data_IF_901216661084
#
_entry.id   IF_901216661084
#
_cell.length_a   1.000
_cell.length_b   1.000
_cell.length_c   1.000
_cell.angle_alpha   90.00
_cell.angle_beta   90.00
_cell.angle_gamma   90.00
#
_symmetry.space_group_name_H-M   'P 1'
#
loop_
_entity.id
_entity.type
_entity.pdbx_description
1 polymer ?
#
# COMPACT_ATOMS: atom_id res chain seq x y z
N UNK A 1 -5.29 -9.61 56.00
CA UNK A 1 -5.45 -9.31 55.39
C UNK A 1 -5.62 -10.56 54.41
N UNK A 2 -7.13 -10.75 54.13
CA UNK A 2 -7.64 -11.92 53.25
C UNK A 2 -7.21 -11.82 51.82
N UNK A 3 -6.37 -12.75 51.94
CA UNK A 3 -5.79 -13.32 50.44
C UNK A 3 -7.08 -14.04 49.51
N UNK A 4 -8.09 -12.88 49.55
CA UNK A 4 -8.84 -13.09 48.43
C UNK A 4 -8.35 -14.00 46.93
N UNK A 5 -9.09 -15.31 46.43
CA UNK A 5 -9.09 -15.37 45.54
C UNK A 5 -9.38 -14.84 44.39
N UNK A 6 -8.07 -14.41 43.10
CA UNK A 6 -8.31 -13.76 42.12
C UNK A 6 -8.09 -14.54 41.02
N UNK A 7 -8.80 -13.76 40.04
CA UNK A 7 -9.69 -14.69 39.07
C UNK A 7 -9.36 -13.91 38.26
N UNK A 8 -9.08 -14.86 36.30
CA UNK A 8 -8.17 -14.45 35.21
C UNK A 8 -9.29 -15.10 34.21
N UNK A 9 -9.94 -14.16 33.37
CA UNK A 9 -10.96 -15.09 32.52
C UNK A 9 -9.14 -15.17 30.72
N UNK A 10 -9.80 -16.54 30.50
CA UNK A 10 -9.43 -16.53 28.88
C UNK A 10 -10.18 -16.71 28.12
N UNK A 11 -10.52 -16.13 26.87
CA UNK A 11 -11.46 -16.49 25.84
C UNK A 11 -11.25 -15.67 24.35
N UNK A 12 -11.89 -16.64 23.49
CA UNK A 12 -11.60 -16.12 22.25
C UNK A 12 -12.86 -15.75 21.42
N UNK A 13 -12.18 -14.49 20.99
CA UNK A 13 -13.83 -13.61 20.58
C UNK A 13 -13.90 -12.44 21.26
N UNK A 14 -14.80 -11.29 21.04
CA UNK A 14 -14.77 -9.81 21.46
C UNK A 14 -16.16 -9.70 22.30
N UNK A 15 -15.94 -8.47 22.95
CA UNK A 15 -16.94 -8.22 24.26
C UNK A 15 -18.27 -8.73 23.61
N UNK A 16 -18.74 -7.90 21.93
CA UNK A 16 -19.79 -8.20 21.89
C UNK A 16 -20.16 -10.13 20.85
N UNK A 17 -19.25 -10.45 20.25
CA UNK A 17 -19.06 -11.87 20.09
C UNK A 17 -19.27 -12.47 21.06
N UNK A 18 -18.97 -12.67 22.33
CA UNK A 18 -18.72 -13.56 23.74
C UNK A 18 -20.35 -12.90 24.67
N UNK A 19 -20.57 -11.97 24.26
CA UNK A 19 -22.13 -11.17 25.22
C UNK A 19 -21.52 -10.98 26.55
N UNK A 20 -20.46 -10.51 26.95
CA UNK A 20 -19.97 -10.21 27.62
C UNK A 20 -20.92 -9.70 28.90
N UNK A 21 -21.32 -10.01 29.83
CA UNK A 21 -22.10 -9.14 30.83
C UNK A 21 -21.46 -7.97 31.50
N UNK A 22 -22.39 -6.84 31.39
CA UNK A 22 -21.65 -5.74 32.26
C UNK A 22 -20.95 -5.76 33.84
N UNK A 23 -22.32 -6.57 34.36
CA UNK A 23 -22.11 -6.62 35.63
C UNK A 23 -20.82 -7.91 35.80
N UNK A 24 -20.42 -8.61 34.99
CA UNK A 24 -19.34 -9.45 34.79
C UNK A 24 -17.69 -8.49 35.19
N UNK A 25 -17.56 -7.53 34.39
CA UNK A 25 -16.38 -6.20 34.52
C UNK A 25 -16.84 -5.70 36.37
N UNK A 26 -17.62 -5.86 36.78
CA UNK A 26 -17.60 -5.02 38.06
C UNK A 26 -17.31 -5.98 39.35
N UNK A 27 -17.22 -7.21 39.04
CA UNK A 27 -16.91 -8.60 40.08
C UNK A 27 -15.21 -7.87 40.61
N UNK A 28 -15.18 -7.53 41.71
CA UNK A 28 -14.01 -7.38 42.46
C UNK A 28 -12.83 -8.24 42.55
N UNK A 29 -13.03 -9.82 41.83
CA UNK A 29 -11.80 -10.82 42.14
C UNK A 29 -11.91 -11.22 40.84
N UNK A 30 -12.29 -10.62 39.69
CA UNK A 30 -11.93 -10.92 38.26
C UNK A 30 -11.01 -9.43 38.15
N UNK A 31 -9.88 -9.39 38.27
CA UNK A 31 -9.01 -8.73 38.20
C UNK A 31 -8.36 -8.53 36.26
N UNK A 32 -8.67 -9.65 35.57
CA UNK A 32 -8.55 -9.81 34.38
C UNK A 32 -9.10 -10.65 33.14
N UNK A 33 -9.57 -9.87 32.12
CA UNK A 33 -10.16 -11.06 30.95
C UNK A 33 -9.17 -11.13 29.82
N UNK A 34 -8.18 -12.13 29.59
CA UNK A 34 -7.30 -11.50 28.27
C UNK A 34 -8.58 -12.14 27.31
N UNK A 35 -8.55 -11.47 26.02
CA UNK A 35 -9.55 -11.80 25.05
C UNK A 35 -8.46 -12.58 23.89
N UNK A 36 -9.27 -12.64 22.58
CA UNK A 36 -8.39 -12.79 21.11
C UNK A 36 -8.97 -13.29 20.43
N UNK A 37 -8.47 -12.74 19.81
CA UNK A 37 -9.53 -12.74 18.43
C UNK A 37 -9.63 -11.32 17.12
N UNK A 38 -9.08 -9.78 17.68
CA UNK A 38 -8.56 -9.22 17.23
C UNK A 38 -7.46 -8.91 16.49
N UNK A 39 -7.45 -8.31 15.75
CA UNK A 39 -6.02 -8.00 14.60
C UNK A 39 -5.01 -7.17 15.67
N UNK A 40 -5.78 -6.37 16.04
CA UNK A 40 -4.58 -5.41 16.65
C UNK A 40 -4.87 -5.57 17.88
N UNK A 41 -4.25 -4.72 19.16
CA UNK A 41 -3.89 -4.50 20.17
C UNK A 41 -5.40 -3.44 20.64
N UNK A 42 -6.14 -4.25 21.06
CA UNK A 42 -7.89 -3.79 21.90
C UNK A 42 -7.93 -3.84 23.02
N UNK A 43 -8.71 -2.98 24.18
CA UNK A 43 -8.33 -2.52 24.87
C UNK A 43 -10.81 -2.07 25.96
N UNK A 44 -10.95 -2.94 26.11
CA UNK A 44 -12.58 -2.74 26.56
C UNK A 44 -12.72 -2.11 27.81
N UNK A 45 -11.83 -0.51 28.71
CA UNK A 45 -12.07 -0.49 29.91
C UNK A 45 -10.82 -0.95 30.37
N UNK A 46 -11.08 -1.13 31.73
CA UNK A 46 -9.50 -1.52 32.59
C UNK A 46 -9.03 -2.98 32.85
N UNK A 47 -9.99 -3.57 32.79
CA UNK A 47 -9.63 -5.55 33.02
C UNK A 47 -9.85 -6.19 31.52
N UNK A 48 -9.93 -6.03 30.44
CA UNK A 48 -10.81 -6.56 29.30
C UNK A 48 -9.70 -5.98 28.28
N UNK A 49 -8.83 -7.10 27.83
CA UNK A 49 -7.67 -6.67 26.82
C UNK A 49 -7.21 -7.62 26.19
N UNK A 50 -7.42 -7.65 24.56
CA UNK A 50 -6.83 -8.42 23.70
C UNK A 50 -5.66 -8.12 22.84
N UNK A 51 -4.49 -8.26 22.98
CA UNK A 51 -3.19 -8.39 22.98
C UNK A 51 -3.22 -8.30 20.86
N UNK A 52 -4.15 -8.72 20.35
CA UNK A 52 -4.50 -8.73 18.98
C UNK A 52 -3.13 -10.00 18.23
N UNK A 53 -2.56 -10.04 17.00
CA UNK A 53 -1.36 -10.38 16.10
C UNK A 53 -0.44 -10.75 17.25
N UNK A 54 0.47 -12.09 17.15
CA UNK A 54 1.79 -11.51 17.70
C UNK A 54 2.62 -11.31 16.79
N UNK A 55 2.27 -11.61 15.25
CA UNK A 55 2.49 -10.82 14.20
C UNK A 55 2.06 -10.50 13.00
N UNK A 56 1.85 -9.72 11.91
CA UNK A 56 0.94 -9.01 11.15
C UNK A 56 0.92 -10.46 10.06
N UNK A 57 -0.39 -10.18 9.44
CA UNK A 57 -0.80 -11.38 8.45
C UNK A 57 0.18 -10.91 6.95
N UNK A 58 -1.15 -9.95 6.58
CA UNK A 58 -1.14 -9.62 5.23
C UNK A 58 -0.54 -7.87 5.09
N UNK A 59 -0.94 -7.07 4.24
CA UNK A 59 -0.45 -5.90 4.69
C UNK A 59 -1.77 -5.21 4.43
N UNK A 60 -2.97 -5.79 5.31
CA UNK A 60 -3.33 -4.96 6.04
C UNK A 60 -3.53 -4.64 7.67
N UNK A 61 -2.42 -5.46 8.12
CA UNK A 61 -1.61 -5.35 8.98
C UNK A 61 -0.72 -4.59 9.63
N UNK A 62 -1.13 -2.81 10.04
CA UNK A 62 -0.20 -1.81 10.09
C UNK A 62 -0.03 -1.84 11.83
N UNK A 63 1.15 -1.18 12.07
CA UNK A 63 1.13 -0.58 13.17
C UNK A 63 1.90 -1.88 13.65
N UNK A 64 1.93 -1.68 15.26
CA UNK A 64 2.86 -2.85 16.06
C UNK A 64 2.11 -3.99 16.29
N UNK A 65 2.55 -5.39 16.27
CA UNK A 65 2.00 -6.68 16.36
C UNK A 65 3.23 -6.97 17.13
N UNK A 66 2.43 -8.01 18.65
CA UNK A 66 3.69 -8.47 19.73
C UNK A 66 2.66 -8.88 20.96
N UNK A 67 3.09 -9.16 21.74
CA UNK A 67 2.46 -9.54 23.16
C UNK A 67 2.42 -8.76 24.36
N UNK A 68 0.75 -8.79 25.01
CA UNK A 68 1.11 -8.04 26.39
C UNK A 68 2.10 -8.55 27.09
N UNK A 69 3.04 -7.88 28.05
CA UNK A 69 3.53 -8.57 29.01
C UNK A 69 3.42 -7.04 30.09
N UNK A 70 3.63 -7.64 31.28
CA UNK A 70 3.70 -6.92 32.75
C UNK A 70 2.60 -7.59 34.20
N UNK A 71 2.28 -6.72 34.44
CA UNK A 71 1.63 -7.37 35.98
C UNK A 71 0.40 -7.27 36.13
N UNK A 72 -0.91 -7.90 36.46
CA UNK A 72 -2.07 -7.70 36.46
C UNK A 72 -2.60 -8.04 38.47
N UNK A 73 -3.38 -7.16 38.98
CA UNK A 73 -3.35 -7.07 40.10
C UNK A 73 -3.77 -5.85 40.75
N UNK A 74 -3.02 -5.81 41.65
CA UNK A 74 -2.88 -4.28 43.04
C UNK A 74 -2.33 -3.50 41.77
N UNK A 75 -1.49 -3.36 40.78
CA UNK A 75 -0.91 -2.99 39.86
C UNK A 75 -1.26 -3.38 38.75
N UNK A 76 -2.14 -2.69 38.37
CA UNK A 76 -2.24 -3.00 36.61
C UNK A 76 -1.42 -2.22 35.57
N UNK A 77 -0.74 -2.81 35.30
CA UNK A 77 0.48 -2.51 34.28
C UNK A 77 1.26 -2.54 33.02
N UNK A 78 0.29 -3.06 32.05
CA UNK A 78 0.62 -4.03 30.92
C UNK A 78 1.08 -3.40 29.62
N UNK A 79 2.14 -3.68 28.72
CA UNK A 79 2.48 -2.94 27.62
C UNK A 79 3.30 -4.22 26.63
N UNK A 80 2.36 -3.65 25.25
CA UNK A 80 2.90 -4.34 24.18
C UNK A 80 4.27 -3.85 23.76
N UNK A 81 4.83 -5.83 23.89
CA UNK A 81 5.60 -5.97 23.58
C UNK A 81 6.51 -6.39 22.35
N UNK A 82 6.60 -5.24 21.67
CA UNK A 82 6.57 -5.92 19.91
C UNK A 82 7.41 -7.00 20.10
N UNK A 83 7.05 -8.09 19.25
CA UNK A 83 7.31 -9.62 18.65
C UNK A 83 7.45 -9.81 17.55
N UNK A 84 6.95 -8.80 16.07
CA UNK A 84 7.00 -9.11 14.79
C UNK A 84 8.11 -9.44 14.54
N UNK A 85 8.80 -10.25 13.58
CA UNK A 85 9.88 -10.49 12.87
C UNK A 85 10.03 -9.81 11.67
N UNK A 86 8.71 -9.11 11.30
CA UNK A 86 8.91 -8.03 10.25
C UNK A 86 7.86 -7.45 9.98
N UNK A 87 7.87 -6.28 9.66
CA UNK A 87 6.55 -5.58 9.22
C UNK A 87 6.22 -5.68 7.73
N UNK A 88 4.97 -4.89 7.17
CA UNK A 88 4.38 -4.87 6.46
C UNK A 88 3.58 -3.83 5.82
N UNK A 89 4.77 -2.97 4.75
CA UNK A 89 4.39 -1.69 3.95
C UNK A 89 3.33 -1.69 2.90
N UNK A 90 2.64 -0.12 2.98
CA UNK A 90 2.18 -0.31 1.73
C UNK A 90 2.47 1.30 1.24
N UNK A 91 3.25 1.60 0.50
CA UNK A 91 3.51 2.83 0.03
C UNK A 91 3.39 3.46 -1.73
N UNK A 92 3.16 4.62 -1.05
CA UNK A 92 2.58 5.30 -2.81
C UNK A 92 3.54 6.24 -3.12
N UNK A 93 4.33 5.21 -4.30
CA UNK A 93 5.46 6.37 -5.19
C UNK A 93 5.05 7.04 -6.27
N UNK A 94 5.30 8.23 -6.33
CA UNK A 94 5.30 9.08 -7.59
C UNK A 94 6.50 9.06 -8.60
N UNK A 95 6.09 8.80 -9.56
CA UNK A 95 7.00 8.17 -10.56
C UNK A 95 6.58 9.69 -11.57
N UNK A 96 6.24 10.61 -11.48
CA UNK A 96 5.82 11.65 -12.23
C UNK A 96 7.34 12.17 -12.66
N UNK A 97 7.89 12.18 -12.68
CA UNK A 97 9.64 12.57 -12.64
C UNK A 97 10.72 11.86 -13.18
N UNK A 98 9.97 10.63 -13.42
CA UNK A 98 10.51 9.75 -14.26
C UNK A 98 10.37 9.34 -15.50
N UNK A 99 11.71 9.03 -16.11
CA UNK A 99 11.25 9.24 -17.83
C UNK A 99 11.92 7.54 -18.11
N UNK A 100 12.50 6.77 -17.37
CA UNK A 100 12.75 4.84 -17.39
C UNK A 100 12.16 4.43 -16.26
N UNK A 101 12.70 3.10 -16.24
CA UNK A 101 12.25 2.09 -15.82
C UNK A 101 13.59 2.35 -14.07
N UNK A 102 14.63 2.30 -14.43
CA UNK A 102 16.08 2.70 -13.63
C UNK A 102 15.63 3.94 -12.76
N UNK A 103 15.00 5.36 -13.11
CA UNK A 103 14.87 6.17 -12.07
C UNK A 103 13.96 5.93 -11.18
N UNK A 104 12.90 5.62 -11.88
CA UNK A 104 11.93 5.04 -11.26
C UNK A 104 12.08 3.86 -10.05
N UNK A 105 13.11 3.05 -10.28
CA UNK A 105 13.76 1.94 -8.89
C UNK A 105 14.54 3.13 -8.26
N UNK A 106 15.27 3.81 -8.90
CA UNK A 106 16.25 5.29 -7.98
C UNK A 106 15.04 5.51 -7.07
N UNK A 107 14.03 6.26 -7.27
CA UNK A 107 12.97 6.63 -6.18
C UNK A 107 12.38 5.68 -5.60
N UNK A 108 12.10 4.67 -5.81
CA UNK A 108 11.84 3.59 -5.20
C UNK A 108 12.67 2.84 -4.19
N UNK A 109 13.74 3.47 -4.27
CA UNK A 109 15.00 2.76 -3.22
C UNK A 109 15.23 3.96 -2.40
N UNK A 110 14.88 4.45 -2.96
CA UNK A 110 14.74 6.38 -1.73
C UNK A 110 13.94 6.02 -0.99
N UNK A 111 12.67 5.89 -1.17
CA UNK A 111 11.43 5.83 -0.71
C UNK A 111 11.42 4.65 0.37
N UNK A 112 11.88 3.15 0.21
CA UNK A 112 12.79 1.82 1.03
C UNK A 112 13.55 2.90 1.87
N UNK A 113 14.37 3.72 2.09
CA UNK A 113 15.48 3.79 2.86
C UNK A 113 15.27 3.57 4.25
N UNK A 114 14.09 3.89 4.55
CA UNK A 114 13.63 4.66 5.60
C UNK A 114 13.29 3.06 6.56
N UNK A 115 13.37 2.07 5.79
CA UNK A 115 12.87 0.80 6.31
C UNK A 115 13.84 -0.41 5.95
N UNK A 116 13.64 -1.67 6.84
CA UNK A 116 14.17 -2.55 6.46
C UNK A 116 14.25 -3.18 5.12
N UNK A 117 14.99 -2.56 4.40
CA UNK A 117 13.96 -3.55 2.76
C UNK A 117 14.48 -5.32 2.70
N UNK A 118 15.69 -5.62 3.54
CA UNK A 118 15.98 -7.14 3.57
C UNK A 118 15.10 -7.86 4.24
N UNK A 119 14.35 -7.15 5.25
CA UNK A 119 13.61 -8.17 6.14
C UNK A 119 11.94 -7.46 6.23
N UNK A 120 11.36 -6.65 5.73
CA UNK A 120 10.14 -6.33 5.25
C UNK A 120 9.36 -6.43 4.46
N UNK A 121 8.16 -6.62 3.81
CA UNK A 121 7.27 -6.96 3.35
C UNK A 121 6.78 -5.45 2.31
N UNK A 122 6.65 -5.25 1.24
CA UNK A 122 6.33 -4.05 0.30
C UNK A 122 5.28 -4.20 -0.50
N UNK A 123 4.20 -3.72 -0.83
CA UNK A 123 3.62 -3.49 -1.45
C UNK A 123 3.54 -1.87 -1.66
N UNK A 124 3.63 -1.51 -3.29
CA UNK A 124 3.93 -0.33 -3.84
C UNK A 124 3.02 0.09 -4.82
N UNK A 125 2.77 1.45 -4.67
CA UNK A 125 1.51 1.91 -5.73
C UNK A 125 1.84 2.89 -6.48
N UNK A 126 2.45 2.86 -7.67
CA UNK A 126 3.36 3.60 -8.77
C UNK A 126 1.91 4.82 -8.68
N UNK A 127 2.15 5.74 -8.71
CA UNK A 127 1.09 7.14 -8.71
C UNK A 127 2.26 8.33 -10.08
N UNK A 128 0.83 8.66 -10.61
CA UNK A 128 1.95 10.35 -11.30
C UNK A 128 1.56 9.48 -12.53
N UNK A 129 2.59 10.78 -13.39
CA UNK A 129 1.89 10.90 -14.84
C UNK A 129 3.61 9.88 -15.26
N UNK A 130 3.16 8.60 -16.41
CA UNK A 130 4.58 8.31 -16.72
C UNK A 130 4.19 8.24 -18.59
N UNK A 131 5.66 8.53 -19.06
CA UNK A 131 5.95 7.94 -20.81
C UNK A 131 4.79 6.86 -21.11
N UNK A 132 4.00 5.98 -21.63
CA UNK A 132 3.03 5.40 -22.37
C UNK A 132 4.06 4.39 -23.16
N UNK A 133 5.47 4.76 -23.03
CA UNK A 133 6.39 3.99 -23.88
C UNK A 133 6.35 3.20 -22.86
N UNK A 134 6.44 1.58 -22.81
CA UNK A 134 6.76 0.00 -22.87
C UNK A 134 7.69 0.26 -21.92
N UNK A 135 7.19 0.47 -20.35
CA UNK A 135 8.10 0.54 -19.01
C UNK A 135 7.74 -1.27 -18.69
N UNK A 136 8.85 -2.15 -19.18
CA UNK A 136 9.09 -3.45 -18.75
C UNK A 136 8.79 -3.48 -17.04
N UNK A 137 7.24 -3.77 -16.47
CA UNK A 137 7.43 -3.68 -15.07
C UNK A 137 8.01 -4.84 -14.47
N UNK A 138 8.30 -6.11 -15.26
CA UNK A 138 9.37 -7.17 -15.08
C UNK A 138 10.86 -6.66 -14.64
N UNK A 139 11.26 -5.71 -15.39
CA UNK A 139 12.70 -5.28 -15.46
C UNK A 139 12.76 -4.53 -13.83
N UNK A 140 11.77 -3.44 -13.99
CA UNK A 140 11.70 -2.58 -13.11
C UNK A 140 11.68 -3.55 -11.72
N UNK A 141 10.98 -4.56 -11.52
CA UNK A 141 11.03 -5.48 -10.56
C UNK A 141 12.34 -6.40 -10.08
N UNK A 142 12.80 -6.41 -11.44
CA UNK A 142 13.90 -6.91 -11.14
C UNK A 142 15.59 -6.43 -10.80
N UNK A 143 14.96 -4.85 -10.57
CA UNK A 143 15.85 -3.99 -10.52
C UNK A 143 15.85 -3.85 -8.74
N UNK A 144 14.95 -3.75 -8.23
CA UNK A 144 14.50 -3.43 -7.01
C UNK A 144 15.25 -4.83 -5.70
N UNK A 145 15.70 -4.44 -4.57
CA UNK A 145 16.61 -4.90 -3.79
C UNK A 145 15.96 -4.71 -2.22
N UNK A 146 14.85 -5.69 -2.36
CA UNK A 146 14.31 -6.12 -1.00
C UNK A 146 13.84 -7.85 -0.89
N UNK A 147 13.43 -7.76 0.10
CA UNK A 147 12.93 -9.32 0.52
C UNK A 147 11.59 -9.83 0.51
N UNK A 148 10.82 -8.66 -0.16
CA UNK A 148 9.73 -9.26 -0.96
C UNK A 148 9.31 -7.61 -1.34
N UNK A 149 8.78 -7.37 -2.81
CA UNK A 149 8.49 -6.46 -3.04
C UNK A 149 7.41 -6.38 -4.04
N UNK A 150 6.00 -6.20 -3.78
CA UNK A 150 4.99 -5.84 -4.89
C UNK A 150 4.48 -5.12 -5.79
N UNK A 151 4.67 -4.60 -7.14
CA UNK A 151 4.43 -3.46 -7.68
C UNK A 151 3.17 -3.52 -8.51
N UNK A 152 2.23 -2.54 -8.06
CA UNK A 152 1.08 -1.74 -8.67
C UNK A 152 1.38 -0.63 -9.57
N UNK A 153 1.05 -1.32 -10.84
CA UNK A 153 1.13 0.28 -11.74
C UNK A 153 -0.35 0.95 -11.69
N UNK A 154 -0.83 1.98 -11.01
CA UNK A 154 -1.93 3.18 -11.02
C UNK A 154 -1.37 4.18 -11.88
N UNK A 155 -0.20 4.78 -12.59
CA UNK A 155 0.08 5.64 -13.17
C UNK A 155 -0.62 6.34 -14.36
N UNK A 156 -1.05 6.86 -14.79
CA UNK A 156 -1.63 7.67 -15.66
C UNK A 156 -0.42 7.98 -16.90
N UNK A 157 -0.98 7.74 -18.01
CA UNK A 157 0.08 7.84 -19.26
C UNK A 157 -0.24 8.79 -20.20
N UNK A 158 1.39 9.13 -20.70
CA UNK A 158 1.16 10.51 -21.94
C UNK A 158 2.33 10.16 -23.03
N UNK A 159 2.30 10.53 -24.26
CA UNK A 159 3.20 10.39 -25.04
C UNK A 159 4.35 11.38 -25.12
N UNK A 160 5.02 10.94 -25.22
CA UNK A 160 6.46 12.34 -25.85
C UNK A 160 6.31 11.94 -27.06
N UNK A 161 5.66 13.08 -27.38
CA UNK A 161 5.52 12.93 -29.18
C UNK A 161 7.00 13.73 -30.01
N UNK A 162 7.50 14.02 -28.76
CA UNK A 162 9.41 14.58 -29.34
C UNK A 162 9.89 13.45 -30.12
N UNK A 163 10.11 12.27 -28.90
CA UNK A 163 10.60 11.48 -28.83
C UNK A 163 10.22 10.33 -30.08
N UNK A 164 8.92 9.88 -30.12
CA UNK A 164 7.72 9.52 -31.47
C UNK A 164 7.94 10.20 -32.41
N UNK A 165 8.06 11.31 -32.73
CA UNK A 165 8.18 12.20 -34.19
C UNK A 165 9.73 12.07 -34.79
N UNK A 166 10.81 11.84 -33.47
CA UNK A 166 11.97 11.33 -34.10
C UNK A 166 12.33 9.86 -34.38
N UNK A 167 11.76 9.34 -33.81
CA UNK A 167 12.22 7.12 -33.69
C UNK A 167 11.47 7.15 -35.10
N UNK A 168 9.89 7.80 -35.42
CA UNK A 168 9.49 7.37 -36.68
C UNK A 168 8.99 8.60 -37.77
N UNK A 169 10.42 9.11 -37.80
CA UNK A 169 10.44 10.67 -38.76
C UNK A 169 10.33 10.02 -39.87
N UNK A 170 10.45 8.93 -40.68
CA UNK A 170 10.07 8.55 -42.29
C UNK A 170 8.76 7.54 -42.14
N UNK A 171 7.79 7.10 -40.68
CA UNK A 171 7.03 6.67 -40.64
C UNK A 171 5.58 7.31 -40.90
N UNK A 172 4.20 6.62 -40.95
CA UNK A 172 3.14 7.26 -40.91
C UNK A 172 2.80 8.22 -39.70
N UNK A 173 3.34 7.70 -38.26
CA UNK A 173 3.26 7.88 -37.00
C UNK A 173 3.78 9.55 -37.10
N UNK A 174 5.00 9.33 -37.47
CA UNK A 174 5.64 10.79 -37.72
C UNK A 174 5.29 11.79 -38.44
N UNK A 175 4.60 11.49 -39.80
CA UNK A 175 4.19 12.34 -40.74
C UNK A 175 2.63 12.88 -39.87
N UNK A 176 2.32 11.96 -39.03
CA UNK A 176 0.91 12.65 -38.45
C UNK A 176 1.26 13.52 -37.28
N UNK A 177 2.15 13.34 -36.42
CA UNK A 177 2.81 13.94 -35.43
C UNK A 177 3.08 15.56 -35.89
N UNK A 178 3.88 15.74 -37.19
CA UNK A 178 4.25 16.84 -37.44
C UNK A 178 3.18 17.77 -38.08
N UNK A 179 2.46 16.49 -38.83
CA UNK A 179 1.10 17.66 -39.46
C UNK A 179 0.15 17.89 -38.50
N UNK A 180 -0.36 17.52 -37.41
CA UNK A 180 -0.80 17.67 -36.22
C UNK A 180 -0.01 18.87 -35.58
N UNK A 181 1.28 18.73 -35.14
CA UNK A 181 1.98 20.16 -34.22
C UNK A 181 1.81 21.68 -35.26
N UNK A 182 1.74 21.29 -36.79
CA UNK A 182 1.88 22.02 -37.69
C UNK A 182 0.26 23.03 -38.33
N UNK A 183 -0.57 22.52 -37.74
CA UNK A 183 -1.84 22.58 -38.06
C UNK A 183 -2.71 23.95 -37.56
N UNK A 184 -1.84 25.06 -36.53
CA UNK A 184 -2.22 25.95 -36.05
C UNK A 184 -3.51 25.98 -35.36
N UNK A 185 -3.98 25.13 -34.74
CA UNK A 185 -5.17 24.79 -33.65
C UNK A 185 -4.61 25.16 -32.08
N UNK A 186 -5.10 25.04 -31.72
CA UNK A 186 -5.53 25.36 -29.96
C UNK A 186 -4.52 24.17 -29.52
N UNK A 187 -4.07 24.66 -28.54
CA UNK A 187 -2.93 23.52 -28.29
C UNK A 187 -3.59 22.41 -27.12
N UNK A 188 -5.05 22.78 -26.95
CA UNK A 188 -5.64 21.40 -25.89
C UNK A 188 -6.41 20.25 -26.75
N UNK A 189 -6.71 21.20 -28.61
CA UNK A 189 -7.21 20.23 -29.34
C UNK A 189 -5.99 19.60 -30.04
N UNK A 190 -4.82 19.96 -30.42
CA UNK A 190 -3.10 19.44 -30.75
C UNK A 190 -2.91 18.27 -29.89
N UNK A 191 -3.14 18.99 -28.72
CA UNK A 191 -2.90 17.23 -27.84
C UNK A 191 -3.94 16.33 -27.59
N UNK A 192 -5.52 16.73 -27.59
CA UNK A 192 -6.61 15.59 -27.54
C UNK A 192 -5.57 14.65 -28.88
N UNK A 193 -6.35 15.41 -30.33
CA UNK A 193 -5.35 14.76 -31.40
C UNK A 193 -4.77 13.75 -31.78
N UNK A 194 -3.15 14.60 -30.99
CA UNK A 194 -2.00 13.90 -30.92
C UNK A 194 -2.41 12.54 -30.07
N UNK A 195 -2.88 12.52 -28.91
CA UNK A 195 -2.99 11.32 -27.64
C UNK A 195 -3.39 10.48 -28.85
N UNK A 196 -5.12 11.18 -29.37
CA UNK A 196 -5.98 9.90 -29.53
C UNK A 196 -5.39 9.33 -31.24
N UNK A 197 -4.82 9.79 -31.90
CA UNK A 197 -4.28 9.42 -33.27
C UNK A 197 -3.16 8.55 -33.23
N UNK A 198 -1.97 9.01 -32.25
CA UNK A 198 -0.77 8.20 -32.10
C UNK A 198 -1.49 6.85 -30.95
N UNK A 199 -3.00 7.22 -30.49
CA UNK A 199 -3.10 5.33 -29.88
C UNK A 199 -3.48 4.69 -30.84
N UNK A 200 -4.26 5.04 -31.60
CA UNK A 200 -5.11 4.30 -32.59
C UNK A 200 -3.64 3.57 -33.77
N UNK A 201 -2.93 4.77 -33.95
CA UNK A 201 -1.56 3.96 -34.73
C UNK A 201 -0.57 2.91 -34.38
N UNK A 202 -0.74 3.07 -33.18
CA UNK A 202 0.35 2.07 -31.95
C UNK A 202 -0.34 1.17 -32.09
N UNK A 203 -1.82 1.06 -31.50
CA UNK A 203 -2.72 0.18 -30.95
C UNK A 203 -3.42 -0.36 -32.85
N UNK A 204 -3.11 -0.36 -33.44
CA UNK A 204 -4.13 -0.66 -34.88
C UNK A 204 -5.06 -0.97 -34.57
N UNK A 205 -5.93 -0.34 -33.33
CA UNK A 205 -7.06 -0.32 -33.03
C UNK A 205 -7.93 1.11 -33.05
N UNK A 206 -8.83 1.59 -34.10
CA UNK A 206 -9.27 2.87 -33.85
C UNK A 206 -10.09 2.57 -32.45
N UNK A 207 -9.96 3.58 -31.74
CA UNK A 207 -11.35 3.36 -30.26
C UNK A 207 -12.22 4.01 -31.46
N UNK A 208 -13.27 3.31 -30.54
CA UNK A 208 -14.99 3.48 -31.17
C UNK A 208 -15.00 4.65 -30.13
N UNK A 209 -14.95 5.61 -30.67
CA UNK A 209 -15.37 7.13 -30.10
C UNK A 209 -17.07 6.41 -29.40
N UNK A 210 -17.55 6.56 -28.11
CA UNK A 210 -18.59 6.20 -27.63
C UNK A 210 -19.80 7.05 -28.24
N UNK A 211 -20.54 7.11 -28.83
CA UNK A 211 -21.24 7.85 -30.33
C UNK A 211 -22.85 7.94 -29.27
N UNK A 212 -22.89 9.10 -27.71
CA UNK A 212 -23.75 9.31 -26.94
C UNK A 212 -24.28 9.03 -25.98
#
# INVERSE_FOLDING_TARGET
>A
ATHGRQILIVAYGNPDSLAIPQWLLSIKNIIYIALGGEQQYTHWGEKVCDPGYPEPLDFSCTGTYGVLTGTIGSTHALELMPTASRSFHRLDIDVSNCSNPEEAAGEIAKALSDYEADRDLFELRLKGIRPRSEWDMSQLQSMLKAQYVSVRDETDTYYDFKALEAEHSRGVLGKYITAVKGAGYDEKIIRSALTLGVDALLSGRVPNGDGR
#
